data_IF_818608354492
#
_entry.id   IF_818608354492
#
_cell.length_a   1.000
_cell.length_b   1.000
_cell.length_c   1.000
_cell.angle_alpha   90.00
_cell.angle_beta   90.00
_cell.angle_gamma   90.00
#
_symmetry.space_group_name_H-M   'P 1'
#
loop_
_entity.id
_entity.type
_entity.pdbx_description
1 polymer ?
#
# COMPACT_ATOMS: atom_id res chain seq x y z
N UNK A 1 -1.03 13.55 -11.90
CA UNK A 1 -2.19 14.01 -10.93
C UNK A 1 -3.42 12.84 -11.39
N UNK A 2 -3.70 11.72 -9.38
CA UNK A 2 -5.11 11.31 -9.60
C UNK A 2 -6.05 12.31 -10.34
N UNK A 3 -6.94 11.64 -10.75
CA UNK A 3 -8.27 11.90 -10.71
C UNK A 3 -8.89 12.03 -9.46
N UNK A 4 -10.30 12.58 -9.33
CA UNK A 4 -11.10 12.23 -7.80
C UNK A 4 -11.39 10.78 -7.90
N UNK A 5 -11.78 10.27 -8.61
CA UNK A 5 -12.16 9.12 -9.23
C UNK A 5 -11.20 7.86 -9.21
N UNK A 6 -9.81 8.23 -9.68
CA UNK A 6 -8.77 7.63 -9.34
C UNK A 6 -8.35 7.40 -7.77
N UNK A 7 -8.13 8.46 -7.42
CA UNK A 7 -8.41 8.29 -5.71
C UNK A 7 -9.29 8.03 -5.01
N UNK A 8 -10.41 7.79 -5.39
CA UNK A 8 -11.57 7.15 -4.65
C UNK A 8 -11.19 5.22 -4.98
N UNK A 9 -11.11 4.94 -6.00
CA UNK A 9 -10.59 3.58 -6.38
C UNK A 9 -9.53 3.29 -5.49
N UNK A 10 -8.73 3.57 -5.87
CA UNK A 10 -7.07 3.48 -4.96
C UNK A 10 -7.06 2.88 -3.49
N UNK A 11 -8.30 3.89 -3.01
CA UNK A 11 -8.44 4.31 -1.26
C UNK A 11 -8.42 2.78 -1.31
N UNK A 12 -9.98 2.59 -1.82
CA UNK A 12 -10.79 1.46 -1.89
C UNK A 12 -9.67 -0.23 -2.11
N UNK A 13 -8.70 -0.06 -2.84
CA UNK A 13 -8.38 -1.09 -3.25
C UNK A 13 -7.31 -1.57 -2.11
N UNK A 14 -6.95 -0.61 -1.70
CA UNK A 14 -5.73 -0.56 -0.33
C UNK A 14 -6.64 -0.84 1.11
N UNK A 15 -7.38 -0.35 1.00
CA UNK A 15 -8.36 -0.85 2.40
C UNK A 15 -8.93 -2.09 2.07
N UNK A 16 -9.13 -2.97 0.74
CA UNK A 16 -9.93 -4.22 0.57
C UNK A 16 -8.37 -5.11 0.67
N UNK A 17 -7.37 -4.64 0.57
CA UNK A 17 -6.50 -5.52 0.98
C UNK A 17 -5.59 -5.46 2.29
N UNK A 18 -5.86 -3.83 3.02
CA UNK A 18 -5.53 -3.97 4.22
C UNK A 18 -6.44 -5.35 5.10
N UNK A 19 -7.80 -5.27 4.88
CA UNK A 19 -8.97 -6.19 5.20
C UNK A 19 -8.70 -7.70 4.72
N UNK A 20 -8.24 -7.66 3.82
CA UNK A 20 -7.84 -9.44 3.11
C UNK A 20 -6.74 -9.89 4.13
N UNK A 21 -5.75 -8.79 4.57
CA UNK A 21 -4.62 -9.15 5.41
C UNK A 21 -4.61 -10.11 6.49
N UNK A 22 -5.79 -9.33 6.93
CA UNK A 22 -6.20 -9.49 8.68
C UNK A 22 -5.09 -9.58 9.23
N UNK A 23 -3.74 -8.70 9.19
CA UNK A 23 -2.71 -8.49 10.62
C UNK A 23 -2.96 -8.14 11.43
N UNK A 24 -2.39 -7.74 12.56
CA UNK A 24 -2.20 -6.46 13.96
C UNK A 24 -1.75 -5.46 12.82
N UNK A 25 -2.43 -4.31 13.48
CA UNK A 25 -1.69 -3.03 13.12
C UNK A 25 -0.58 -3.01 13.50
N UNK A 26 0.27 -3.67 14.53
CA UNK A 26 1.49 -2.58 15.51
C UNK A 26 2.35 -3.55 13.99
N UNK A 27 2.18 -5.08 13.83
CA UNK A 27 3.23 -5.78 12.83
C UNK A 27 3.30 -5.09 11.67
N UNK A 28 1.76 -4.14 10.82
CA UNK A 28 2.06 -3.67 9.94
C UNK A 28 3.04 -2.40 9.89
N UNK A 29 2.71 -1.52 11.07
CA UNK A 29 3.29 -0.61 11.62
C UNK A 29 5.38 -0.70 11.75
N UNK A 30 5.34 -1.73 11.93
CA UNK A 30 6.71 -2.34 12.68
C UNK A 30 7.27 -2.92 11.07
N UNK A 31 7.01 -3.89 10.78
CA UNK A 31 7.57 -3.82 9.60
C UNK A 31 7.44 -3.05 7.67
N UNK A 32 6.60 -1.99 8.04
CA UNK A 32 7.20 -0.50 6.96
C UNK A 32 7.56 -0.27 8.13
N UNK A 33 7.72 0.25 9.27
CA UNK A 33 8.45 1.29 9.80
C UNK A 33 8.17 2.24 9.73
N UNK A 34 6.70 2.51 9.38
CA UNK A 34 6.09 3.91 9.50
C UNK A 34 5.14 4.39 10.69
N UNK A 35 4.32 5.13 10.69
CA UNK A 35 4.08 5.80 11.88
C UNK A 35 2.35 5.46 11.51
N UNK A 36 1.61 5.21 12.54
CA UNK A 36 0.00 5.04 12.54
C UNK A 36 -0.78 6.18 11.45
N UNK A 37 -0.14 7.32 11.61
CA UNK A 37 -1.25 8.59 10.82
C UNK A 37 -0.27 8.41 9.36
N UNK A 38 0.14 8.07 8.94
CA UNK A 38 1.27 7.65 7.20
C UNK A 38 0.58 6.56 6.71
N UNK A 39 0.14 5.50 7.55
CA UNK A 39 -0.20 4.42 7.30
C UNK A 39 -1.79 5.05 6.96
N UNK A 40 -2.99 5.39 7.92
CA UNK A 40 -3.95 6.08 7.77
C UNK A 40 -4.45 6.58 6.66
N UNK A 41 -3.66 7.58 6.13
CA UNK A 41 -3.52 9.13 5.25
C UNK A 41 -2.93 8.03 3.65
N UNK A 42 -2.38 7.00 3.56
CA UNK A 42 -2.29 6.23 2.70
C UNK A 42 -3.24 5.21 2.09
N UNK A 43 -3.96 4.75 3.58
CA UNK A 43 -5.10 3.90 3.44
C UNK A 43 -6.11 4.79 2.88
N UNK A 44 -6.56 5.83 3.43
CA UNK A 44 -6.81 7.41 2.96
C UNK A 44 -7.20 8.05 1.60
N UNK A 45 -5.90 7.19 0.99
CA UNK A 45 -5.24 8.50 -0.50
C UNK A 45 -5.70 10.28 0.08
N UNK A 46 -5.21 10.53 1.57
CA UNK A 46 -5.18 11.93 2.08
C UNK A 46 -4.01 12.60 1.73
N UNK A 47 -4.03 12.55 0.64
CA UNK A 47 -2.36 13.52 -0.06
C UNK A 47 -1.35 12.37 0.61
N UNK A 48 -1.44 11.26 0.73
CA UNK A 48 0.29 10.55 0.92
C UNK A 48 0.81 11.08 -0.02
N UNK A 49 2.45 10.36 1.21
CA UNK A 49 3.85 10.36 0.35
C UNK A 49 3.48 9.79 -0.58
N UNK A 50 3.81 9.94 -2.12
CA UNK A 50 4.28 9.04 -3.15
C UNK A 50 5.03 7.41 -2.39
N UNK A 51 6.26 8.21 -1.55
CA UNK A 51 7.42 6.76 -1.36
C UNK A 51 6.41 5.83 -0.76
N UNK A 52 5.52 6.35 0.76
CA UNK A 52 4.86 5.54 1.27
C UNK A 52 4.02 4.71 0.35
N UNK A 53 3.34 4.93 -0.42
CA UNK A 53 2.09 4.09 -1.26
C UNK A 53 2.73 2.91 -1.75
N UNK A 54 3.78 3.10 -2.51
CA UNK A 54 4.36 2.18 -3.02
C UNK A 54 4.66 1.19 -2.21
N UNK A 55 5.47 1.15 -0.93
CA UNK A 55 5.95 1.12 0.53
C UNK A 55 4.62 -0.14 0.59
N UNK A 56 3.41 0.61 0.82
CA UNK A 56 2.52 -0.17 1.54
C UNK A 56 1.89 -1.32 0.52
N UNK A 57 1.85 -0.75 -0.72
CA UNK A 57 1.11 -1.67 -1.96
C UNK A 57 2.15 -2.81 -2.06
N UNK A 58 3.78 -2.50 -2.01
CA UNK A 58 4.22 -3.97 -1.82
C UNK A 58 4.04 -4.74 -1.29
N UNK A 59 4.42 -4.48 0.08
CA UNK A 59 3.97 -4.73 1.55
C UNK A 59 3.08 -5.41 1.43
N UNK A 60 1.58 -5.35 1.04
CA UNK A 60 0.68 -5.72 1.13
C UNK A 60 0.43 -6.81 -0.17
N UNK A 61 1.14 -6.92 -1.50
CA UNK A 61 1.48 -7.91 -2.23
C UNK A 61 2.28 -9.01 -1.90
N UNK A 62 2.79 -8.96 -1.25
CA UNK A 62 4.00 -9.88 -0.50
C UNK A 62 3.30 -10.57 0.94
N UNK A 63 2.79 -9.62 1.57
CA UNK A 63 2.23 -10.44 2.75
C UNK A 63 1.19 -11.45 2.17
N UNK A 64 -0.06 -10.97 1.07
CA UNK A 64 -0.93 -11.48 0.33
C UNK A 64 -0.45 -12.81 0.26
N UNK A 65 0.59 -12.83 -0.99
CA UNK A 65 1.00 -13.59 -1.68
C UNK A 65 1.82 -14.95 -0.49
N UNK A 66 2.57 -14.34 0.56
CA UNK A 66 3.34 -15.21 1.19
C UNK A 66 2.09 -16.62 2.40
N UNK A 67 1.13 -15.50 2.68
CA UNK A 67 -0.41 -16.06 3.33
C UNK A 67 -1.11 -16.91 2.16
N UNK A 68 -0.64 -16.95 1.00
CA UNK A 68 -1.59 -17.32 -0.22
C UNK A 68 -3.41 -16.95 -0.51
N UNK A 69 -3.02 -15.41 -0.18
CA UNK A 69 -4.34 -14.95 -0.23
C UNK A 69 -4.22 -14.05 -1.71
N UNK A 70 -5.36 -14.57 -2.80
CA UNK A 70 -5.07 -13.26 -4.13
C UNK A 70 -5.37 -11.85 -3.47
N UNK A 71 -4.18 -11.20 -3.76
CA UNK A 71 -4.50 -9.72 -3.81
C UNK A 71 -5.27 -8.94 -4.54
N UNK A 72 -6.24 -8.29 -4.64
CA UNK A 72 -7.07 -7.19 -4.92
C UNK A 72 -6.30 -6.22 -6.05
N UNK A 73 -6.52 -6.43 -6.91
CA UNK A 73 -5.70 -5.60 -8.29
C UNK A 73 -5.84 -4.26 -8.44
N UNK A 74 -4.96 -3.85 -8.62
CA UNK A 74 -4.86 -2.46 -8.19
C UNK A 74 -4.80 -1.55 -9.79
N UNK A 75 -6.02 -0.76 -9.85
CA UNK A 75 -5.95 -0.29 -11.20
C UNK A 75 -4.96 1.10 -11.31
N UNK A 76 -4.86 1.26 -10.55
CA UNK A 76 -3.70 2.52 -10.47
C UNK A 76 -2.08 2.64 -10.59
N UNK A 77 -1.91 1.30 -9.35
CA UNK A 77 -0.49 1.30 -9.09
C UNK A 77 -0.41 -0.23 -9.73
N UNK A 78 -0.69 -0.76 -10.52
CA UNK A 78 -0.84 -1.89 -11.51
C UNK A 78 0.90 -1.60 -12.40
N UNK A 79 1.48 -0.06 -12.37
CA UNK A 79 1.63 0.32 -13.36
C UNK A 79 3.41 0.31 -12.34
N UNK A 80 4.08 -0.76 -12.64
CA UNK A 80 5.81 -0.74 -12.08
C UNK A 80 6.45 0.62 -12.89
N UNK A 81 6.20 0.69 -13.80
CA UNK A 81 7.28 2.20 -14.28
C UNK A 81 6.93 3.50 -14.15
N UNK A 82 5.20 3.64 -13.49
CA UNK A 82 5.06 4.91 -12.64
C UNK A 82 5.63 5.31 -11.49
N UNK A 83 6.66 3.97 -11.07
CA UNK A 83 7.15 4.01 -9.73
C UNK A 83 9.46 4.71 -10.01
N UNK A 84 9.36 4.79 -11.57
CA UNK A 84 11.15 4.78 -11.66
C UNK A 84 11.45 6.51 -11.10
N UNK A 85 10.52 6.90 -10.71
CA UNK A 85 10.91 8.45 -9.62
C UNK A 85 11.14 8.19 -8.08
N UNK A 86 10.31 7.67 -7.85
CA UNK A 86 10.06 7.68 -6.29
C UNK A 86 10.88 6.55 -6.16
N UNK A 87 12.52 6.71 -5.06
CA UNK A 87 12.55 5.68 -4.20
C UNK A 87 11.67 5.74 -2.94
N UNK A 88 12.13 4.29 -2.91
CA UNK A 88 11.08 3.98 -1.44
C UNK A 88 11.79 2.75 -0.83
N UNK A 89 11.79 2.26 0.38
CA UNK A 89 11.93 1.27 1.01
C UNK A 89 11.31 0.78 1.22
N UNK A 90 11.94 -1.17 1.59
CA UNK A 90 11.43 -2.12 1.54
C UNK A 90 12.29 -2.93 2.60
N UNK A 91 11.69 -2.68 3.95
CA UNK A 91 12.37 -2.56 5.42
C UNK A 91 11.79 -4.31 5.68
N UNK A 92 10.90 -4.61 5.44
CA UNK A 92 10.27 -6.50 5.63
C UNK A 92 11.04 -7.26 4.48
N UNK A 93 11.33 -6.89 3.47
CA UNK A 93 12.56 -8.06 2.09
C UNK A 93 13.66 -8.58 2.68
N UNK A 94 13.75 -8.07 3.74
CA UNK A 94 15.42 -8.18 4.27
C UNK A 94 15.76 -10.11 4.09
#
# INVERSE_FOLDING_TARGET
MLTNLEAINTRNELQENYKRLNEDENKVLKDLEISKDELYTVLNMENPYPEHVWTVRDYFEDKLIEKGIEVFPFTKLANYNANRWVSYKTPWRK
#
